data_IF_272105692749
#
_entry.id   IF_272105692749
#
_cell.length_a   1.000
_cell.length_b   1.000
_cell.length_c   1.000
_cell.angle_alpha   90.00
_cell.angle_beta   90.00
_cell.angle_gamma   90.00
#
_symmetry.space_group_name_H-M   'P 1'
#
loop_
_entity.id
_entity.type
_entity.pdbx_description
1 polymer ?
#
# COMPACT_ATOMS: atom_id res chain seq x y z
N UNK A 1 -12.34 4.31 2.08
CA UNK A 1 -11.73 3.18 1.83
C UNK A 1 -10.14 3.32 2.94
N UNK A 2 -10.20 2.13 3.78
CA UNK A 2 -8.80 2.85 4.69
C UNK A 2 -7.24 3.10 3.76
N UNK A 3 -6.39 4.13 4.37
CA UNK A 3 -5.32 4.06 3.76
C UNK A 3 -4.24 4.17 3.64
N UNK A 4 -3.23 3.87 3.24
CA UNK A 4 -1.56 2.77 3.40
C UNK A 4 -1.55 3.33 5.02
N UNK A 5 -1.42 4.57 5.23
CA UNK A 5 -1.15 5.05 6.87
C UNK A 5 -2.02 4.69 7.84
N UNK A 6 -3.41 4.04 7.94
CA UNK A 6 -4.42 3.79 8.48
C UNK A 6 -3.70 2.00 8.69
N UNK A 7 -3.66 1.53 7.63
CA UNK A 7 -2.53 0.27 7.94
C UNK A 7 -1.02 0.36 8.46
N UNK A 8 -0.29 0.72 8.07
CA UNK A 8 1.21 0.56 7.88
C UNK A 8 1.58 2.09 8.97
N UNK A 9 1.14 2.77 9.59
CA UNK A 9 1.22 4.46 10.06
C UNK A 9 2.43 4.64 9.22
N UNK A 10 3.45 5.20 9.90
CA UNK A 10 4.87 6.00 9.92
C UNK A 10 5.30 4.67 8.46
N UNK A 11 5.48 3.85 8.89
CA UNK A 11 6.00 2.69 7.76
C UNK A 11 5.44 3.25 6.18
N UNK A 12 4.10 3.59 5.53
CA UNK A 12 3.72 4.18 4.48
C UNK A 12 4.84 5.23 4.00
N UNK A 13 5.46 5.66 4.59
CA UNK A 13 5.91 7.00 3.71
C UNK A 13 7.26 6.27 2.62
N UNK A 14 7.78 5.11 3.82
CA UNK A 14 8.91 4.28 2.92
C UNK A 14 8.18 3.77 1.06
N UNK A 15 6.87 3.81 1.36
CA UNK A 15 6.30 3.05 -0.01
C UNK A 15 6.44 4.47 -0.96
N UNK A 16 6.45 5.51 -0.88
CA UNK A 16 7.08 6.60 -1.55
C UNK A 16 8.00 6.56 -2.77
N UNK A 17 9.28 5.81 -2.76
CA UNK A 17 9.89 5.35 -3.83
C UNK A 17 9.20 4.76 -4.62
N UNK A 18 8.17 4.16 -4.50
CA UNK A 18 7.32 3.20 -5.70
C UNK A 18 6.21 3.69 -6.12
N UNK A 19 6.14 5.31 -5.71
CA UNK A 19 5.10 6.03 -6.36
C UNK A 19 3.73 6.49 -5.18
N UNK A 20 3.91 5.52 -4.13
CA UNK A 20 2.42 5.55 -3.35
C UNK A 20 2.63 6.99 -2.34
N UNK A 21 1.46 6.96 -1.81
CA UNK A 21 1.31 7.85 -1.41
C UNK A 21 0.74 7.73 0.31
N UNK A 22 0.90 7.70 1.63
CA UNK A 22 0.75 7.45 2.71
C UNK A 22 -0.93 7.59 2.44
N UNK A 23 -1.41 8.63 2.08
CA UNK A 23 -3.11 8.76 1.85
C UNK A 23 -3.49 7.92 0.36
N UNK A 24 -2.93 7.03 -0.36
CA UNK A 24 -3.21 6.40 -1.18
C UNK A 24 -4.77 5.83 -0.61
N UNK A 25 -5.51 4.78 -1.08
CA UNK A 25 -6.18 4.35 -0.60
C UNK A 25 -5.21 2.65 -0.88
N UNK A 26 -5.53 1.75 -0.19
CA UNK A 26 -5.39 0.50 -0.54
C UNK A 26 -5.18 -0.13 -1.70
N UNK A 27 -6.57 -0.14 -2.59
CA UNK A 27 -6.24 -0.36 -3.74
C UNK A 27 -5.35 0.22 -4.96
N UNK A 28 -5.51 1.57 -4.93
CA UNK A 28 -4.37 2.76 -5.73
C UNK A 28 -3.10 1.93 -5.45
N UNK A 29 -2.75 1.80 -4.04
CA UNK A 29 -1.46 1.75 -3.76
C UNK A 29 -0.83 -0.15 -4.37
N UNK A 30 -1.66 -0.78 -4.27
CA UNK A 30 -1.32 -2.07 -4.87
C UNK A 30 -1.41 -2.05 -6.48
N UNK A 31 -2.32 -1.04 -7.06
CA UNK A 31 -1.77 -1.28 -8.20
C UNK A 31 -0.36 -0.47 -8.67
N UNK A 32 -0.10 0.57 -7.81
CA UNK A 32 1.51 1.14 -8.47
C UNK A 32 2.34 0.29 -7.62
N UNK A 33 2.41 -0.84 -6.87
CA UNK A 33 3.11 -1.33 -6.28
C UNK A 33 2.86 -2.43 -7.92
N UNK A 34 2.19 -3.22 -7.77
CA UNK A 34 1.87 -4.16 -8.80
C UNK A 34 2.99 -4.52 -9.90
N UNK A 35 3.28 -3.06 -10.67
CA UNK A 35 4.34 -3.37 -11.71
C UNK A 35 5.76 -3.11 -10.78
N UNK A 36 5.93 -2.34 -10.20
CA UNK A 36 7.49 -2.09 -9.74
C UNK A 36 7.85 -2.76 -8.47
N UNK A 37 7.02 -3.47 -7.63
CA UNK A 37 7.30 -4.23 -6.45
C UNK A 37 6.38 -5.05 -6.05
N UNK A 38 6.10 -6.26 -6.91
CA UNK A 38 5.00 -7.17 -6.73
C UNK A 38 4.84 -7.76 -5.30
N UNK A 39 5.80 -7.82 -4.55
CA UNK A 39 6.11 -8.40 -3.05
C UNK A 39 5.54 -7.66 -2.19
N UNK A 40 5.90 -6.33 -2.60
CA UNK A 40 5.38 -5.23 -1.81
C UNK A 40 3.84 -5.05 -1.94
N UNK A 41 3.12 -4.95 -2.86
CA UNK A 41 1.72 -5.26 -3.42
C UNK A 41 0.95 -6.59 -2.51
N UNK A 42 1.78 -7.58 -2.57
CA UNK A 42 1.35 -8.87 -2.09
C UNK A 42 1.01 -8.62 -0.89
N UNK A 43 1.98 -7.41 0.11
CA UNK A 43 2.17 -7.58 1.35
C UNK A 43 1.04 -6.26 1.90
N UNK A 44 1.01 -5.48 1.25
CA UNK A 44 -0.43 -4.39 1.44
C UNK A 44 -1.53 -5.53 1.64
N UNK A 45 -1.74 -6.34 0.48
CA UNK A 45 -2.79 -6.89 0.55
C UNK A 45 -3.15 -7.97 1.55
N UNK A 46 -2.00 -8.66 1.87
CA UNK A 46 -2.05 -9.31 3.43
C UNK A 46 -2.19 -8.76 4.68
N UNK A 47 -1.37 -7.13 4.65
CA UNK A 47 -1.85 -6.72 6.09
C UNK A 47 -3.16 -6.03 6.12
N UNK A 48 -3.76 -5.67 4.94
CA UNK A 48 -5.21 -5.27 4.90
C UNK A 48 -5.93 -5.82 5.05
N UNK A 49 -6.02 -7.43 5.58
CA UNK A 49 -7.13 -8.61 5.70
C UNK A 49 -7.92 -8.72 4.26
N UNK A 50 -7.21 -8.46 2.68
CA UNK A 50 -8.14 -8.64 1.57
C UNK A 50 -9.24 -7.94 1.53
N UNK A 51 -8.91 -6.18 1.21
CA UNK A 51 -10.39 -5.25 1.21
C UNK A 51 -11.46 -5.67 1.86
N UNK A 52 -11.66 -6.17 3.17
CA UNK A 52 -12.98 -6.51 3.73
C UNK A 52 -13.17 -4.42 4.30
#
# INVERSE_FOLDING_TARGET
MATVKDVLGAHAYTLARYGVSPDDDLETAYKRLADKAPHLARFIKEVAGAFL
#
